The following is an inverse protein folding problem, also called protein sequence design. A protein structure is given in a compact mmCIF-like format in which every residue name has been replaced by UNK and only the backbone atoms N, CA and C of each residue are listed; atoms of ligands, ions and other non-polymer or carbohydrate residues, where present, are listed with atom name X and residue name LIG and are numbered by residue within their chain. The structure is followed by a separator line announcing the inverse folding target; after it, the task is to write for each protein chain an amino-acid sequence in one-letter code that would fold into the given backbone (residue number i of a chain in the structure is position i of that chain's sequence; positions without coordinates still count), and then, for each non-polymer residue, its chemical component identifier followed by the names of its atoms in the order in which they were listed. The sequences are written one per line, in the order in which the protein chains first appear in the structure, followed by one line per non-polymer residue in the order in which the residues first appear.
data_IF_497259975783
#
_entry.id   IF_497259975783
#
_cell.length_a   1.000
_cell.length_b   1.000
_cell.length_c   1.000
_cell.angle_alpha   90.00
_cell.angle_beta   90.00
_cell.angle_gamma   90.00
#
_symmetry.space_group_name_H-M   'P 1'
#
loop_
_entity.id
_entity.type
_entity.pdbx_description
1 polymer ?
#
# COMPACT_ATOMS: atom_id res chain seq x y z
N UNK A 1 -11.02 -19.54 -18.56
CA UNK A 1 -10.78 -18.11 -18.36
C UNK A 1 -11.35 -17.80 -16.72
N UNK A 2 -10.96 -18.09 -15.37
CA UNK A 2 -11.43 -17.79 -14.26
C UNK A 2 -11.52 -15.85 -14.13
N UNK A 3 -12.48 -15.49 -13.44
CA UNK A 3 -13.31 -13.99 -13.39
C UNK A 3 -11.86 -13.50 -12.74
N UNK A 4 -11.81 -11.84 -13.30
CA UNK A 4 -10.42 -11.37 -13.00
C UNK A 4 -10.76 -11.12 -11.52
N UNK A 5 -9.72 -10.53 -10.96
CA UNK A 5 -9.52 -10.31 -9.42
C UNK A 5 -9.83 -9.02 -9.14
N UNK A 6 -10.45 -8.66 -7.97
CA UNK A 6 -10.68 -6.98 -8.53
C UNK A 6 -9.42 -6.45 -6.90
N UNK A 7 -8.97 -5.86 -7.42
CA UNK A 7 -7.51 -5.34 -6.18
C UNK A 7 -7.51 -3.43 -6.46
N UNK A 8 -8.34 -3.18 -4.85
CA UNK A 8 -7.90 -2.14 -4.57
C UNK A 8 -6.22 -1.92 -3.98
N UNK A 9 -5.35 -1.11 -5.11
CA UNK A 9 -4.67 -0.76 -4.67
C UNK A 9 -4.24 0.67 -3.96
N UNK A 10 -3.61 0.39 -3.19
CA UNK A 10 -3.55 1.66 -1.95
C UNK A 10 -1.81 1.97 -2.48
N UNK A 11 -1.99 3.25 -3.24
CA UNK A 11 -1.08 3.67 -3.62
C UNK A 11 -0.69 5.32 -3.38
N UNK A 12 0.54 5.75 -2.98
CA UNK A 12 1.23 6.79 -2.92
C UNK A 12 2.78 6.95 -2.23
N UNK A 13 2.99 8.26 -1.63
CA UNK A 13 4.23 8.11 -0.92
C UNK A 13 4.19 7.26 0.40
N UNK A 14 5.31 6.57 0.98
CA UNK A 14 5.36 6.37 2.49
C UNK A 14 4.97 7.42 3.49
N UNK A 15 4.69 6.94 4.31
CA UNK A 15 4.43 8.02 5.52
C UNK A 15 3.01 8.73 5.16
N UNK A 16 2.55 8.75 4.14
CA UNK A 16 1.07 9.27 3.76
C UNK A 16 -0.22 8.55 4.76
N UNK A 17 -0.13 7.67 5.30
CA UNK A 17 -1.03 7.21 6.94
C UNK A 17 -1.66 5.89 5.67
N UNK A 18 -0.86 5.19 4.67
CA UNK A 18 -1.28 4.00 4.21
C UNK A 18 -1.70 3.01 4.71
N UNK A 19 -0.87 2.67 5.74
CA UNK A 19 -1.23 1.66 6.93
C UNK A 19 -2.93 1.86 7.84
N UNK A 20 -3.02 3.02 7.94
CA UNK A 20 -4.50 3.19 8.55
C UNK A 20 -5.34 3.15 7.19
N UNK A 21 -5.29 3.69 6.54
CA UNK A 21 -6.26 3.86 4.75
C UNK A 21 -6.13 2.32 4.76
N UNK A 22 -5.29 1.27 4.90
CA UNK A 22 -5.48 -0.67 4.79
C UNK A 22 -6.41 -0.99 5.96
N UNK A 23 -6.12 -0.54 7.27
CA UNK A 23 -6.82 -0.88 8.37
C UNK A 23 -8.21 -0.81 8.07
N UNK A 24 -8.62 0.42 7.80
CA UNK A 24 -10.08 1.16 7.23
C UNK A 24 -10.72 0.35 6.58
N UNK A 25 -10.03 0.28 4.76
CA UNK A 25 -10.48 -0.31 4.04
C UNK A 25 -10.67 -1.57 4.08
N UNK A 26 -9.95 -2.56 5.23
CA UNK A 26 -10.29 -4.05 5.46
C UNK A 26 -11.67 -3.75 6.34
N UNK A 27 -12.04 -3.10 7.12
CA UNK A 27 -13.57 -2.94 7.93
C UNK A 27 -14.59 -2.74 6.69
N UNK A 28 -14.51 -2.40 4.88
CA UNK A 28 -15.42 -2.32 3.90
C UNK A 28 -15.86 -4.20 4.06
N UNK A 29 -17.61 -4.27 3.90
CA UNK A 29 -18.04 -5.32 3.07
C UNK A 29 -16.80 -6.39 2.26
N UNK A 30 -16.77 -7.30 2.32
CA UNK A 30 -16.24 -7.95 1.43
C UNK A 30 -14.93 -7.55 0.50
N UNK A 31 -13.99 -6.74 1.81
CA UNK A 31 -12.58 -6.40 1.58
C UNK A 31 -11.21 -7.13 2.49
N UNK A 32 -10.33 -7.33 1.72
CA UNK A 32 -9.50 -8.20 2.58
C UNK A 32 -8.16 -7.44 2.52
N UNK A 33 -7.67 -6.50 3.29
CA UNK A 33 -6.41 -6.17 3.45
C UNK A 33 -5.18 -6.99 3.73
N UNK A 34 -4.28 -6.78 2.92
CA UNK A 34 -3.01 -8.23 2.99
C UNK A 34 -1.75 -7.26 3.16
N UNK A 35 -2.00 -6.05 3.28
CA UNK A 35 -0.69 -4.92 3.61
C UNK A 35 0.04 -4.97 2.60
N UNK A 36 1.54 -4.81 2.27
CA UNK A 36 2.67 -4.50 1.38
C UNK A 36 3.03 -5.55 1.11
N UNK A 37 2.25 -6.70 0.04
CA UNK A 37 2.18 -7.32 -0.51
C UNK A 37 3.83 -7.67 -1.43
N UNK A 38 4.39 -6.40 -1.81
CA UNK A 38 5.13 -6.61 -2.56
C UNK A 38 6.30 -6.51 -1.73
N UNK A 39 6.49 -6.48 -0.28
CA UNK A 39 7.61 -7.15 0.96
C UNK A 39 7.30 -8.97 1.17
N UNK A 40 5.82 -9.03 0.93
CA UNK A 40 5.53 -10.46 1.36
C UNK A 40 7.03 -11.38 1.35
N UNK A 41 7.50 -11.56 -0.03
CA UNK A 41 8.44 -12.34 0.04
C UNK A 41 9.78 -12.52 0.91
N UNK A 42 10.46 -10.83 1.13
CA UNK A 42 11.39 -10.47 1.97
C UNK A 42 10.53 -10.91 3.43
N UNK A 43 9.73 -10.15 3.80
CA UNK A 43 9.62 -10.03 5.01
C UNK A 43 8.60 -11.06 5.38
N UNK A 44 8.04 -11.33 5.14
CA UNK A 44 7.04 -13.21 5.17
C UNK A 44 7.70 -14.28 4.75
N UNK A 45 8.31 -14.79 3.93
CA UNK A 45 8.58 -15.89 3.18
C UNK A 45 10.20 -16.00 3.81
N UNK A 46 11.14 -15.18 3.54
CA UNK A 46 12.54 -14.89 3.94
C UNK A 46 13.11 -14.69 6.00
N UNK A 47 12.06 -13.97 6.49
CA UNK A 47 12.78 -13.48 7.66
C UNK A 47 11.39 -13.91 8.62
N UNK A 48 10.28 -14.45 7.62
CA UNK A 48 9.75 -15.17 9.04
C UNK A 48 8.73 -14.16 9.96
N UNK A 49 8.58 -12.58 9.34
CA UNK A 49 8.00 -11.49 10.03
C UNK A 49 6.84 -12.23 10.68
N UNK A 50 6.32 -10.89 11.70
CA UNK A 50 5.19 -11.50 12.07
C UNK A 50 3.70 -10.62 11.49
N UNK A 51 2.96 -11.50 11.26
CA UNK A 51 1.56 -11.25 10.41
C UNK A 51 1.19 -10.21 11.59
N UNK A 52 -0.09 -9.36 11.08
CA UNK A 52 -0.57 -8.31 12.07
C UNK A 52 -1.44 -9.02 12.82
N UNK A 53 -2.03 -10.54 13.02
CA UNK A 53 -2.60 -11.52 13.80
C UNK A 53 -1.89 -11.58 15.03
N UNK A 54 -0.25 -11.24 14.98
CA UNK A 54 0.66 -11.56 15.61
C UNK A 54 1.27 -12.90 15.91
N UNK A 55 1.12 -13.94 14.61
CA UNK A 55 1.78 -14.67 14.86
C UNK A 55 2.56 -14.33 13.82
N UNK A 56 3.84 -15.72 13.66
CA UNK A 56 4.89 -15.42 12.69
C UNK A 56 4.37 -15.84 11.08
N UNK A 57 4.94 -15.28 10.58
CA UNK A 57 4.37 -15.74 9.16
C UNK A 57 4.17 -17.11 8.86
N UNK A 58 5.11 -17.88 8.99
CA UNK A 58 4.89 -19.41 8.58
C UNK A 58 4.04 -20.05 9.50
N UNK A 59 3.54 -19.52 10.76
CA UNK A 59 2.72 -19.74 11.68
C UNK A 59 1.30 -19.12 11.31
N UNK A 60 1.04 -18.52 10.85
CA UNK A 60 0.01 -17.63 10.48
C UNK A 60 -1.15 -18.75 9.92
N UNK A 61 -2.40 -18.88 9.88
CA UNK A 61 -3.26 -19.98 9.20
C UNK A 61 -3.56 -19.31 8.12
N UNK A 62 -3.62 -17.84 8.18
CA UNK A 62 -4.31 -17.54 6.57
C UNK A 62 -2.90 -17.30 5.43
N UNK A 63 -1.75 -16.95 5.82
CA UNK A 63 -0.58 -17.32 4.66
C UNK A 63 -0.67 -18.17 4.50
N UNK A 64 -0.74 -19.54 5.59
CA UNK A 64 -0.50 -21.24 5.61
C UNK A 64 -1.40 -21.22 4.03
N UNK A 65 -2.26 -20.88 4.21
CA UNK A 65 -3.57 -21.25 3.19
C UNK A 65 -3.25 -20.99 2.31
N UNK A 66 -3.07 -19.35 2.10
CA UNK A 66 -2.57 -19.22 0.78
C UNK A 66 -1.43 -19.46 0.06
N UNK A 67 -0.56 -19.78 1.28
CA UNK A 67 1.16 -20.43 0.48
C UNK A 67 0.54 -21.91 0.05
N UNK A 68 0.00 -22.46 0.52
CA UNK A 68 -0.85 -24.41 -0.15
C UNK A 68 -1.94 -23.49 -1.49
N UNK A 69 -2.80 -22.45 -1.49
CA UNK A 69 -3.61 -22.92 -2.44
C UNK A 69 -2.73 -21.79 -3.73
N UNK A 70 -1.72 -21.12 -3.44
CA UNK A 70 -0.89 -20.76 -4.61
C UNK A 70 0.28 -21.38 -5.17
N UNK A 71 0.65 -22.01 -4.58
CA UNK A 71 1.74 -23.07 -4.96
C UNK A 71 1.89 -24.47 -4.12
N UNK A 72 0.95 -24.70 -3.70
CA UNK A 72 1.31 -26.32 -2.73
C UNK A 72 2.03 -26.02 -1.89
N UNK A 73 2.15 -24.48 -1.25
CA UNK A 73 2.92 -24.40 -0.40
C UNK A 73 4.02 -23.22 -0.47
N UNK A 74 4.55 -22.48 0.82
CA UNK A 74 5.39 -21.71 0.78
C UNK A 74 6.94 -22.11 0.60
N UNK A 75 7.17 -23.84 1.02
CA UNK A 75 8.25 -24.27 0.87
C UNK A 75 8.33 -24.52 -1.06
N UNK A 76 7.47 -24.29 -1.72
CA UNK A 76 7.79 -24.23 -3.17
C UNK A 76 7.92 -23.07 -3.64
N UNK A 77 7.69 -22.43 -3.19
CA UNK A 77 7.63 -20.80 -3.44
C UNK A 77 9.44 -20.00 -3.56
N UNK A 78 9.86 -20.03 -4.72
CA UNK A 78 11.13 -18.78 -4.62
C UNK A 78 10.85 -17.71 -4.47
N UNK A 79 11.25 -17.42 -3.13
CA UNK A 79 11.17 -15.54 -2.72
C UNK A 79 12.20 -15.15 -3.60
N UNK A 80 13.62 -15.82 -3.25
CA UNK A 80 14.92 -14.60 -3.47
C UNK A 80 14.19 -14.79 -5.39
N UNK A 81 13.90 -15.59 -6.37
CA UNK A 81 13.41 -14.85 -7.67
C UNK A 81 12.44 -14.52 -7.70
N UNK A 82 11.45 -14.31 -7.01
CA UNK A 82 10.23 -12.95 -7.18
C UNK A 82 11.34 -11.96 -6.99
N UNK A 83 11.93 -11.80 -5.88
CA UNK A 83 12.76 -10.45 -5.41
C UNK A 83 13.95 -9.80 -6.90
N UNK A 84 14.16 -11.04 -7.51
CA UNK A 84 15.19 -10.87 -8.39
C UNK A 84 14.62 -10.61 -9.84
N UNK A 85 13.12 -10.90 -9.95
CA UNK A 85 11.84 -10.67 -10.48
C UNK A 85 11.30 -9.12 -10.44
N UNK A 86 11.11 -8.80 -9.12
CA UNK A 86 10.88 -7.64 -8.80
C UNK A 86 12.14 -6.55 -9.17
N UNK A 87 12.96 -6.73 -8.94
CA UNK A 87 14.07 -5.94 -9.36
C UNK A 87 14.18 -5.56 -11.05
N UNK A 88 14.40 -6.42 -11.90
CA UNK A 88 13.61 -6.51 -13.48
C UNK A 88 13.04 -5.55 -14.00
N UNK A 89 11.50 -5.85 -13.34
CA UNK A 89 10.12 -4.97 -14.05
C UNK A 89 9.55 -3.99 -13.42
N UNK A 90 9.67 -4.20 -11.53
CA UNK A 90 9.14 -3.41 -10.97
C UNK A 90 9.92 -2.55 -10.13
N UNK A 91 10.17 -1.82 -11.32
CA UNK A 91 11.35 -0.63 -10.54
C UNK A 91 10.81 0.85 -11.15
N UNK A 92 10.48 2.21 -10.91
CA UNK A 92 10.24 3.22 -11.57
C UNK A 92 10.57 3.51 -12.45
N UNK A 93 12.04 3.02 -13.02
CA UNK A 93 12.85 3.36 -14.53
C UNK A 93 11.91 2.33 -15.25
N UNK A 94 11.33 1.33 -15.15
CA UNK A 94 10.69 0.26 -16.02
C UNK A 94 9.49 0.72 -16.56
N UNK A 95 8.74 1.59 -15.71
CA UNK A 95 7.22 2.17 -15.98
C UNK A 95 7.22 2.48 -17.85
N UNK A 96 8.43 3.12 -18.32
CA UNK A 96 8.09 3.49 -19.66
C UNK A 96 7.99 2.27 -20.32
N UNK A 97 8.80 1.24 -19.75
CA UNK A 97 8.55 -0.22 -20.38
C UNK A 97 6.96 -1.27 -20.74
N UNK A 98 6.56 -0.70 -19.27
CA UNK A 98 5.27 -0.95 -19.42
C UNK A 98 4.60 -0.57 -19.95
N UNK A 99 4.46 0.31 -20.45
CA UNK A 99 3.30 1.64 -21.05
C UNK A 99 4.00 1.36 -22.71
N UNK A 100 4.74 0.64 -23.09
CA UNK A 100 5.23 0.93 -24.55
C UNK A 100 5.62 -0.18 -24.90
N UNK A 101 6.00 -0.75 -26.18
CA UNK A 101 6.41 -2.12 -26.99
C UNK A 101 8.03 -2.56 -26.14
N UNK A 102 7.83 -3.61 -25.50
CA UNK A 102 8.66 -3.83 -24.74
C UNK A 102 10.11 -4.85 -25.84
N UNK A 103 11.05 -4.94 -25.26
CA UNK A 103 11.69 -6.09 -25.67
C UNK A 103 11.45 -7.55 -25.24
N UNK A 104 11.83 -8.00 -26.40
CA UNK A 104 11.01 -9.76 -25.64
C UNK A 104 11.27 -10.09 -24.12
N UNK A 105 12.68 -9.99 -24.37
CA UNK A 105 13.47 -10.15 -22.52
C UNK A 105 12.72 -9.65 -21.57
N UNK A 106 12.43 -8.80 -21.52
CA UNK A 106 11.81 -7.93 -20.38
C UNK A 106 9.87 -8.52 -20.73
N UNK A 107 9.39 -8.96 -21.57
CA UNK A 107 8.36 -9.73 -21.56
C UNK A 107 8.63 -10.74 -21.08
N UNK A 108 9.34 -11.70 -21.38
CA UNK A 108 9.48 -12.65 -20.40
C UNK A 108 9.84 -12.69 -18.72
N UNK A 109 10.70 -11.88 -18.68
CA UNK A 109 10.60 -11.67 -17.25
C UNK A 109 9.65 -11.06 -16.56
N UNK A 110 8.78 -10.65 -17.12
CA UNK A 110 7.45 -9.64 -16.75
C UNK A 110 6.38 -10.46 -16.79
N UNK A 111 6.47 -11.75 -17.60
CA UNK A 111 5.32 -12.77 -17.66
C UNK A 111 5.44 -13.76 -16.46
N UNK A 112 7.04 -14.08 -16.32
CA UNK A 112 6.81 -14.76 -15.40
C UNK A 112 6.80 -14.38 -13.77
N UNK A 113 7.13 -12.74 -13.49
CA UNK A 113 6.43 -12.17 -12.35
C UNK A 113 4.97 -11.95 -12.37
N UNK A 114 4.30 -11.54 -13.25
CA UNK A 114 2.66 -11.67 -12.72
C UNK A 114 2.05 -12.73 -13.50
N UNK A 115 2.66 -13.91 -13.43
CA UNK A 115 2.45 -15.65 -13.59
C UNK A 115 1.73 -15.56 -12.05
N UNK A 116 3.49 -15.09 -10.85
CA UNK A 116 3.11 -15.64 -9.83
C UNK A 116 1.94 -14.58 -9.11
N UNK A 117 2.49 -13.40 -9.15
CA UNK A 117 1.07 -12.17 -8.43
C UNK A 117 -0.07 -12.94 -8.81
N UNK A 118 -0.38 -13.25 -10.25
CA UNK A 118 -1.75 -14.04 -10.48
C UNK A 118 -2.26 -15.07 -9.49
N UNK A 119 -1.49 -15.62 -9.41
CA UNK A 119 -1.75 -16.90 -8.36
C UNK A 119 -1.40 -16.48 -7.02
N UNK A 120 -0.93 -15.50 -6.61
CA UNK A 120 -1.13 -15.15 -5.25
C UNK A 120 -2.46 -14.13 -5.06
N UNK A 121 -2.62 -13.35 -6.20
CA UNK A 121 -4.27 -12.55 -5.40
C UNK A 121 -5.49 -13.58 -5.84
N UNK A 122 -5.06 -14.52 -6.85
CA UNK A 122 -6.10 -15.60 -6.64
C UNK A 122 -6.43 -16.03 -5.05
N UNK A 123 -5.13 -17.04 -4.94
CA UNK A 123 -5.50 -17.68 -3.89
C UNK A 123 -5.79 -16.67 -2.42
N UNK A 124 -5.45 -15.51 -2.50
CA UNK A 124 -5.82 -14.64 -1.46
C UNK A 124 -7.30 -14.17 -1.44
N UNK A 125 -7.78 -14.09 -2.71
CA UNK A 125 -9.25 -13.91 -2.74
C UNK A 125 -10.32 -15.17 -2.01
N UNK A 126 -9.70 -16.47 -3.04
CA UNK A 126 -10.03 -17.44 -2.34
C UNK A 126 -10.10 -17.89 -0.62
N UNK A 127 -8.91 -17.70 0.30
CA UNK A 127 -8.82 -18.36 1.03
C UNK A 127 -9.51 -17.18 1.95
N UNK A 128 -9.41 -15.41 1.89
CA UNK A 128 -10.23 -14.54 2.30
C UNK A 128 -11.66 -14.27 2.38
N UNK A 129 -12.31 -15.25 1.38
CA UNK A 129 -13.75 -15.09 0.90
C UNK A 129 -13.51 -13.91 0.24
N UNK A 130 -13.09 -12.73 0.03
CA UNK A 130 -13.25 -11.38 -0.41
C UNK A 130 -13.62 -11.17 -1.82
N UNK A 131 -13.86 -10.05 -2.10
CA UNK A 131 -14.46 -10.14 -3.30
C UNK A 131 -13.27 -8.87 -3.64
N UNK A 132 -13.08 -8.01 -3.14
CA UNK A 132 -11.90 -7.06 -3.26
C UNK A 132 -10.67 -7.51 -2.25
N UNK A 133 -9.78 -7.68 -2.97
CA UNK A 133 -8.08 -7.52 -2.08
C UNK A 133 -7.38 -6.47 -1.86
N UNK A 134 -7.50 -5.75 -0.90
CA UNK A 134 -6.84 -4.47 -0.41
C UNK A 134 -4.96 -4.67 -0.61
N UNK A 135 -4.51 -4.01 -1.85
CA UNK A 135 -2.45 -4.04 -1.71
C UNK A 135 -2.15 -2.65 -1.28
N UNK A 136 -1.39 -2.53 -0.05
CA UNK A 136 -0.84 -1.15 0.33
C UNK A 136 0.27 -0.92 -0.08
N UNK A 137 1.03 -1.35 -0.91
CA UNK A 137 2.93 -1.66 -1.60
C UNK A 137 3.04 -0.46 -1.53
N UNK A 138 2.13 0.88 -1.86
CA UNK A 138 2.18 1.80 -2.02
C UNK A 138 3.99 2.30 -3.55
N UNK A 139 3.85 1.18 -4.12
CA UNK A 139 4.72 1.43 -5.42
C UNK A 139 4.21 1.89 -6.64
N UNK A 140 4.40 2.94 -7.39
CA UNK A 140 3.94 3.35 -7.82
C UNK A 140 4.25 2.42 -9.35
N UNK A 141 5.28 1.71 -9.22
CA UNK A 141 5.58 0.50 -10.69
C UNK A 141 4.74 -0.71 -10.58
N UNK A 142 4.40 -1.09 -9.25
CA UNK A 142 3.57 -2.53 -8.78
C UNK A 142 2.35 -1.73 -9.49
N UNK A 143 1.38 -0.88 -9.14
CA UNK A 143 0.41 -0.22 -10.14
C UNK A 143 0.21 -0.22 -11.28
N UNK A 144 1.75 0.01 -12.27
CA UNK A 144 1.49 -0.58 -13.46
C UNK A 144 1.88 -1.88 -13.58
N UNK A 145 2.51 -2.43 -13.32
CA UNK A 145 2.76 -3.87 -13.54
C UNK A 145 1.22 -4.74 -13.19
N UNK A 146 -0.04 -4.47 -12.46
CA UNK A 146 -0.97 -4.60 -12.47
C UNK A 146 -2.29 -4.26 -12.99
N UNK A 147 -1.85 -3.16 -13.35
CA UNK A 147 -2.44 -2.66 -14.10
C UNK A 147 -2.01 -3.28 -16.07
N UNK A 148 -0.91 -4.05 -15.73
CA UNK A 148 -1.18 -4.66 -17.02
C UNK A 148 -1.88 -6.04 -17.25
N UNK A 149 -2.14 -6.46 -16.36
CA UNK A 149 -2.42 -7.83 -16.13
C UNK A 149 -3.86 -8.28 -16.24
N UNK A 150 -4.34 -8.93 -17.05
CA UNK A 150 -5.84 -9.04 -17.79
C UNK A 150 -6.60 -9.85 -16.60
N UNK A 151 -5.89 -10.43 -15.46
CA UNK A 151 -6.77 -11.23 -14.53
C UNK A 151 -6.65 -10.10 -13.20
N UNK A 152 -6.25 -9.13 -13.22
CA UNK A 152 -6.41 -8.23 -12.45
C UNK A 152 -7.57 -6.93 -12.80
N UNK A 153 -8.31 -6.53 -12.24
CA UNK A 153 -9.71 -5.44 -12.33
C UNK A 153 -8.72 -4.74 -11.28
N UNK A 154 -7.91 -3.60 -11.57
CA UNK A 154 -7.36 -2.32 -10.89
C UNK A 154 -8.29 -1.72 -10.29
N UNK A 155 -8.57 -1.29 -9.07
CA UNK A 155 -8.82 0.70 -8.82
C UNK A 155 -7.61 0.76 -7.31
N UNK A 156 -7.33 2.33 -7.56
CA UNK A 156 -6.94 2.88 -7.29
C UNK A 156 -7.07 4.00 -5.93
N UNK A 157 -7.07 3.63 -5.00
CA UNK A 157 -6.63 4.68 -3.81
C UNK A 157 -5.66 5.56 -3.85
N UNK A 158 -5.79 6.69 -4.30
CA UNK A 158 -4.48 7.67 -4.46
C UNK A 158 -4.09 8.49 -3.02
N UNK A 159 -3.52 7.78 -1.79
CA UNK A 159 -3.30 8.38 -0.67
C UNK A 159 -1.98 9.55 -0.45
N UNK A 160 -2.61 10.90 -0.34
CA UNK A 160 -1.47 11.69 -0.70
C UNK A 160 -1.91 12.42 1.00
N UNK A 161 -0.60 12.50 1.33
CA UNK A 161 -0.41 13.33 3.12
C UNK A 161 0.57 14.69 2.42
N UNK A 162 0.05 15.79 3.20
CA UNK A 162 1.07 17.54 2.83
C UNK A 162 2.64 16.85 3.21
N UNK A 163 3.15 17.08 2.25
CA UNK A 163 4.77 16.77 2.07
C UNK A 163 5.60 17.15 3.47
N UNK A 164 5.27 18.15 3.50
CA UNK A 164 6.26 18.58 5.20
C UNK A 164 6.01 17.68 5.86
N UNK A 165 4.53 17.57 6.37
CA UNK A 165 4.36 15.96 7.31
C UNK A 165 5.00 14.79 7.08
N UNK A 166 5.19 14.63 6.13
CA UNK A 166 5.65 13.70 5.30
C UNK A 166 7.10 13.71 5.28
N UNK A 167 7.65 14.74 5.31
CA UNK A 167 9.12 14.96 5.40
C UNK A 167 10.03 14.78 6.90
N UNK A 168 8.53 15.46 7.68
CA UNK A 168 8.71 16.04 9.07
C UNK A 168 9.07 13.96 9.91
N UNK A 169 8.08 13.00 9.03
CA UNK A 169 7.77 11.81 9.23
C UNK A 169 9.01 11.32 9.23
N UNK A 170 9.88 11.37 8.03
CA UNK A 170 11.28 10.55 7.52
C UNK A 170 12.01 11.09 8.40
N UNK A 171 12.14 12.27 8.74
CA UNK A 171 13.26 13.26 9.80
C UNK A 171 13.30 12.31 11.04
N UNK A 172 11.87 11.76 11.48
CA UNK A 172 11.66 10.94 13.35
C UNK A 172 12.62 9.77 12.74
N UNK A 173 13.46 9.34 14.39
CA UNK A 173 13.43 8.30 14.56
C UNK A 173 12.13 7.29 15.21
N UNK A 174 12.10 6.04 13.83
CA UNK A 174 11.01 5.61 14.44
C UNK A 174 11.36 3.93 14.74
N UNK A 175 11.70 3.98 16.19
CA UNK A 175 11.76 2.02 16.07
C UNK A 175 10.64 0.92 15.77
N UNK A 176 11.49 -0.14 14.77
CA UNK A 176 10.36 -1.09 14.41
C UNK A 176 10.02 -2.07 15.83
N UNK A 177 8.85 -2.85 15.55
CA UNK A 177 8.52 -3.65 16.56
C UNK A 177 9.61 -4.83 16.65
N UNK A 178 9.86 -5.16 18.18
CA UNK A 178 10.52 -7.13 17.58
C UNK A 178 9.89 -7.73 16.94
N UNK A 179 11.09 -8.62 15.84
CA UNK A 179 10.54 -9.12 14.94
C UNK A 179 9.69 -8.56 13.47
N UNK A 180 10.19 -7.25 13.21
CA UNK A 180 9.75 -6.73 12.08
C UNK A 180 11.55 -6.97 11.32
N UNK A 181 11.28 -7.74 10.16
CA UNK A 181 11.86 -8.37 9.49
C UNK A 181 13.20 -6.94 8.84
N UNK A 182 13.23 -5.83 8.77
CA UNK A 182 13.97 -4.66 8.33
C UNK A 182 14.68 -3.98 9.77
N UNK A 183 15.43 -4.36 10.78
CA UNK A 183 16.62 -4.05 11.55
C UNK A 183 15.53 -3.10 12.21
N UNK A 184 16.15 -2.84 13.48
CA UNK A 184 15.60 -2.48 14.62
C UNK A 184 15.17 -0.57 14.23
N UNK A 185 15.45 0.11 13.01
CA UNK A 185 15.27 1.47 12.83
C UNK A 185 14.53 1.75 11.75
N UNK A 186 13.72 2.54 11.47
CA UNK A 186 13.02 2.69 10.15
C UNK A 186 14.35 3.76 9.16
N UNK A 187 14.85 3.87 7.76
CA UNK A 187 15.95 4.48 7.55
C UNK A 187 15.06 5.75 7.12
N UNK A 188 16.59 6.56 7.68
CA UNK A 188 16.13 8.45 7.93
C UNK A 188 16.53 9.16 6.30
N UNK A 189 15.74 9.72 5.72
CA UNK A 189 16.12 10.02 4.11
C UNK A 189 16.07 11.63 4.52
N UNK A 190 17.42 12.53 3.63
CA UNK A 190 17.57 13.38 3.82
C UNK A 190 16.34 14.73 2.72
N UNK A 191 15.77 15.39 3.52
CA UNK A 191 14.38 15.99 3.25
C UNK A 191 14.13 16.66 1.63
N UNK A 192 15.21 16.91 1.43
CA UNK A 192 15.18 17.43 -0.52
C UNK A 192 14.71 16.08 -1.06
N UNK A 193 15.49 14.88 -0.52
CA UNK A 193 15.24 13.97 -1.24
C UNK A 193 13.72 13.25 -1.15
N UNK A 194 13.03 13.23 -0.07
CA UNK A 194 11.84 13.34 -0.06
C UNK A 194 10.88 13.89 -0.66
N UNK A 195 11.35 15.64 -0.58
CA UNK A 195 10.25 16.63 -1.08
C UNK A 195 10.33 15.87 -2.87
N UNK A 196 11.56 15.51 -3.10
CA UNK A 196 11.40 14.83 -4.22
C UNK A 196 10.81 13.48 -5.20
N UNK A 197 10.78 12.62 -4.07
CA UNK A 197 10.40 11.65 -4.49
C UNK A 197 8.86 11.97 -4.11
N UNK A 198 8.72 12.51 -3.16
CA UNK A 198 7.07 13.22 -2.90
C UNK A 198 6.19 13.26 -4.14
N UNK A 199 7.00 14.65 -4.68
CA UNK A 199 6.24 15.19 -6.35
C UNK A 199 6.55 13.55 -7.22
N UNK A 200 7.64 12.98 -7.28
CA UNK A 200 7.59 12.06 -8.59
C UNK A 200 6.54 10.83 -8.65
N UNK A 201 6.13 10.46 -7.31
CA UNK A 201 5.71 9.25 -6.70
C UNK A 201 3.74 9.35 -6.44
N UNK A 202 3.43 10.64 -6.21
CA UNK A 202 2.38 11.29 -6.52
C UNK A 202 2.06 11.41 -7.92
N UNK A 203 2.96 12.32 -8.38
CA UNK A 203 3.12 12.28 -10.03
C UNK A 203 2.62 10.84 -10.96
N UNK A 204 3.47 10.20 -11.05
CA UNK A 204 2.92 8.33 -11.55
C UNK A 204 2.19 7.89 -11.19
N UNK A 205 1.43 8.15 -9.70
CA UNK A 205 0.47 7.24 -9.03
C UNK A 205 -1.02 8.36 -9.73
N UNK A 206 -1.15 9.52 -10.27
CA UNK A 206 -1.65 9.92 -10.80
C UNK A 206 -1.48 9.70 -11.79
N UNK A 207 -1.06 9.52 -12.81
CA UNK A 207 -0.70 9.52 -14.18
C UNK A 207 -1.35 7.81 -14.26
N UNK A 208 -2.03 7.56 -13.57
CA UNK A 208 -2.53 5.98 -13.85
C UNK A 208 -4.35 6.39 -14.30
N UNK A 209 -4.83 7.60 -13.49
CA UNK A 209 -6.33 7.64 -14.29
C UNK A 209 -6.49 8.16 -15.66
N UNK A 210 -5.82 9.17 -16.13
CA UNK A 210 -5.24 8.93 -17.70
C UNK A 210 -5.42 7.60 -18.75
N UNK A 211 -4.84 6.73 -17.76
CA UNK A 211 -4.34 5.59 -18.56
C UNK A 211 -5.71 4.54 -18.32
N UNK A 212 -6.76 5.05 -18.05
CA UNK A 212 -8.35 4.29 -17.68
C UNK A 212 -8.35 3.50 -16.35
N UNK A 213 -7.48 3.88 -15.68
CA UNK A 213 -7.69 3.34 -14.49
C UNK A 213 -8.13 3.99 -13.41
N UNK A 214 -9.74 3.47 -12.36
CA UNK A 214 -10.39 4.10 -11.81
C UNK A 214 -9.46 4.11 -10.46
N UNK A 215 -9.71 5.82 -10.28
CA UNK A 215 -8.89 6.22 -9.24
C UNK A 215 -9.05 7.39 -8.39
N UNK A 216 -9.56 7.26 -7.04
CA UNK A 216 -9.49 7.85 -6.40
C UNK A 216 -8.81 8.55 -4.96
N UNK A 217 -8.95 9.76 -5.21
CA UNK A 217 -7.53 10.34 -4.17
C UNK A 217 -8.24 10.83 -2.86
N UNK A 218 -7.42 9.91 -2.06
CA UNK A 218 -7.66 10.11 -0.52
C UNK A 218 -6.19 11.02 0.08
N UNK A 219 -6.60 11.95 1.06
CA UNK A 219 -6.19 12.69 1.58
C UNK A 219 -5.86 12.33 2.90
N UNK A 220 -4.82 12.13 3.35
CA UNK A 220 -4.74 11.79 5.07
C UNK A 220 -5.82 12.67 6.02
N UNK A 221 -5.33 13.61 5.42
CA UNK A 221 -6.15 14.52 6.84
C UNK A 221 -7.99 14.63 6.82
N UNK A 222 -8.58 14.18 5.09
CA UNK A 222 -9.53 13.88 5.04
C UNK A 222 -9.79 13.09 5.82
N UNK A 223 -9.30 12.04 5.64
CA UNK A 223 -9.86 10.89 6.40
C UNK A 223 -9.58 10.59 7.41
N UNK A 224 -8.54 11.32 8.60
CA UNK A 224 -8.51 11.51 9.92
C UNK A 224 -9.92 12.27 10.41
N UNK A 225 -10.41 13.33 9.70
CA UNK A 225 -11.05 13.87 9.71
C UNK A 225 -12.49 13.10 9.57
N UNK A 226 -13.01 12.69 8.19
CA UNK A 226 -14.01 12.09 8.02
C UNK A 226 -14.19 11.05 7.43
N UNK A 227 -13.90 10.09 8.18
CA UNK A 227 -12.95 8.36 7.57
C UNK A 227 -14.45 7.93 6.81
N UNK A 228 -15.33 7.68 7.32
CA UNK A 228 -16.75 6.74 6.80
C UNK A 228 -16.87 7.84 5.55
N UNK A 229 -16.96 8.99 5.43
CA UNK A 229 -17.02 10.26 3.82
C UNK A 229 -15.48 9.05 3.10
N UNK A 230 -14.41 9.23 3.37
CA UNK A 230 -13.49 9.11 3.00
C UNK A 230 -13.55 7.31 2.00
N UNK A 231 -14.46 6.41 2.93
CA UNK A 231 -14.25 5.22 2.67
C UNK A 231 -15.69 4.47 2.01
N UNK A 232 -16.53 5.44 2.03
CA UNK A 232 -17.81 5.68 0.82
C UNK A 232 -17.21 6.12 -0.91
N UNK A 233 -16.52 6.94 -0.38
CA UNK A 233 -15.97 7.49 -1.94
C UNK A 233 -14.94 6.66 -2.41
N UNK A 234 -14.50 5.98 -1.73
CA UNK A 234 -13.35 4.72 -2.33
C UNK A 234 -14.19 3.21 -2.82
N UNK A 235 -15.21 3.02 -1.65
CA UNK A 235 -16.42 1.95 -2.58
C UNK A 235 -17.10 2.56 -3.58
N UNK A 236 -17.83 4.29 -4.33
CA UNK A 236 -17.90 4.55 -4.96
C UNK A 236 -17.02 3.91 -6.11
N UNK A 237 -15.73 4.41 -6.11
CA UNK A 237 -14.70 4.35 -7.49
C UNK A 237 -14.65 2.96 -7.63
N UNK A 238 -14.89 1.73 -7.03
CA UNK A 238 -15.04 0.69 -7.30
C UNK A 238 -16.52 0.16 -8.13
N UNK A 239 -17.14 1.09 -8.21
CA UNK A 239 -18.43 1.26 -8.44
C UNK A 239 -19.40 -0.19 -7.38
N UNK A 240 -19.19 -0.30 -6.20
CA UNK A 240 -19.68 -0.98 -5.14
C UNK A 240 -20.72 0.03 -4.56
N UNK A 241 -21.46 -0.33 -3.66
CA UNK A 241 -22.63 0.57 -2.94
C UNK A 241 -21.97 1.01 -2.17
N UNK A 242 -21.94 2.08 -1.20
CA UNK A 242 -21.25 2.98 -0.10
C UNK A 242 -21.68 2.47 1.20
N UNK A 243 -22.19 1.37 1.63
CA UNK A 243 -22.17 0.60 2.74
C UNK A 243 -20.91 0.75 3.84
N UNK A 244 -20.99 2.05 4.70
CA UNK A 244 -19.77 1.48 5.72
C UNK A 244 -20.27 1.40 6.78
N UNK A 245 -19.94 0.08 7.31
CA UNK A 245 -20.19 0.20 8.73
C UNK A 245 -20.07 0.92 9.38
N UNK A 246 -20.75 2.13 10.23
CA UNK A 246 -20.50 3.05 11.17
C UNK A 246 -19.82 2.18 12.65
N UNK A 247 -20.17 1.15 12.80
CA UNK A 247 -19.75 0.97 14.21
C UNK A 247 -17.82 0.88 14.05
N UNK A 248 -17.89 0.92 13.05
CA UNK A 248 -15.93 0.71 12.47
C UNK A 248 -15.34 2.11 13.33
N UNK A 249 -15.92 3.11 13.39
CA UNK A 249 -15.67 4.18 13.60
C UNK A 249 -16.45 5.21 14.67
N UNK A 250 -15.84 4.73 15.92
CA UNK A 250 -15.95 4.78 17.17
C UNK A 250 -15.98 6.64 17.92
N UNK A 251 -16.79 7.02 18.60
CA UNK A 251 -16.41 8.74 18.76
C UNK A 251 -14.74 8.43 19.60
N UNK A 252 -14.02 7.74 19.97
CA UNK A 252 -13.03 6.81 20.47
C UNK A 252 -11.70 6.83 19.33
N UNK A 253 -11.93 6.47 18.19
CA UNK A 253 -11.33 5.85 17.41
C UNK A 253 -11.86 5.18 16.37
N UNK A 254 -11.02 4.51 15.14
CA UNK A 254 -10.78 3.15 14.73
C UNK A 254 -11.13 1.78 15.24
N UNK A 255 -12.21 1.19 15.28
CA UNK A 255 -11.96 -0.30 15.89
C UNK A 255 -11.12 -1.25 14.78
N UNK A 256 -9.97 -1.81 15.19
CA UNK A 256 -9.11 -2.26 14.53
C UNK A 256 -10.11 -3.38 13.92
N UNK A 257 -10.00 -4.31 13.20
CA UNK A 257 -10.23 -5.29 12.42
C UNK A 257 -9.42 -6.49 12.73
N UNK A 258 -9.34 -7.68 13.10
CA UNK A 258 -8.87 -8.79 12.95
C UNK A 258 -8.04 -9.14 11.40
N UNK A 259 -6.79 -8.79 11.04
CA UNK A 259 -6.74 -8.77 9.87
C UNK A 259 -5.05 -9.44 10.04
N UNK A 260 -4.34 -9.85 8.68
CA UNK A 260 -3.85 -10.63 8.27
C UNK A 260 -2.07 -10.12 7.35
N UNK A 261 -2.16 -8.80 7.60
CA UNK A 261 -1.52 -7.17 6.95
C UNK A 261 -0.06 -8.10 7.28
N UNK A 262 0.65 -8.27 6.05
CA UNK A 262 2.04 -9.03 6.33
C UNK A 262 3.01 -7.96 6.26
N UNK A 263 2.97 -6.58 5.96
CA UNK A 263 4.12 -5.65 6.16
C UNK A 263 3.41 -4.17 6.16
N UNK A 264 3.86 -3.55 6.93
CA UNK A 264 2.84 -1.93 6.47
C UNK A 264 3.67 -1.33 7.67
N UNK A 265 3.48 -0.39 8.30
CA UNK A 265 3.36 0.30 9.68
C UNK A 265 3.31 -0.06 10.55
N UNK A 266 3.83 0.26 11.80
CA UNK A 266 3.36 -0.08 13.50
C UNK A 266 2.20 -0.45 13.72
N UNK A 267 1.21 0.51 13.24
CA UNK A 267 -0.39 0.18 13.60
C UNK A 267 -0.70 -0.89 13.38
N UNK A 268 0.03 -1.50 12.08
CA UNK A 268 -1.18 -3.00 11.49
C UNK A 268 -0.99 -3.98 12.91
N UNK A 269 -0.56 -3.48 13.96
CA UNK A 269 -0.49 -4.40 15.14
C UNK A 269 -1.21 -4.21 16.16
N UNK A 270 -1.66 -3.08 15.97
CA UNK A 270 -2.67 -2.21 17.15
C UNK A 270 -3.95 -3.37 17.42
N UNK A 271 -4.60 -3.37 18.34
CA UNK A 271 -5.78 -4.27 18.74
C UNK A 271 -6.67 -3.38 19.51
N UNK A 272 -7.49 -3.36 19.32
CA UNK A 272 -8.85 -2.82 19.81
C UNK A 272 -9.36 -1.46 19.12
N UNK A 273 -9.25 -0.67 19.97
CA UNK A 273 -9.44 1.07 19.51
C UNK A 273 -8.46 1.44 19.14
N UNK A 274 -8.13 2.40 17.86
CA UNK A 274 -7.23 3.04 17.54
C UNK A 274 -7.48 4.35 17.41
N UNK A 275 -6.83 5.75 18.34
CA UNK A 275 -7.51 6.79 18.14
C UNK A 275 -7.01 7.31 17.29
N UNK A 276 -8.27 8.16 16.19
CA UNK A 276 -7.96 9.06 15.32
C UNK A 276 -7.41 10.45 15.58
N UNK A 277 -6.21 10.45 15.50
CA UNK A 277 -5.61 11.93 15.33
C UNK A 277 -4.96 12.41 14.58
N UNK A 278 -5.03 13.91 14.01
CA UNK A 278 -4.36 13.82 13.24
C UNK A 278 -2.71 14.47 13.88
N UNK A 279 -1.90 13.57 12.91
CA UNK A 279 -0.80 13.70 12.81
C UNK A 279 -0.13 15.12 11.68
N UNK A 280 -0.44 16.45 12.78
CA UNK A 280 0.13 17.88 12.49
C UNK A 280 1.86 18.57 13.16
N UNK A 281 2.34 17.33 13.89
CA UNK A 281 3.26 17.85 14.59
C UNK A 281 4.28 19.00 14.31
N UNK A 282 4.25 18.26 13.00
CA UNK A 282 5.47 19.47 11.45
C UNK A 282 5.30 20.45 12.00
N UNK A 283 3.73 21.15 11.95
CA UNK A 283 3.39 22.87 11.68
C UNK A 283 4.45 23.21 13.30
N UNK A 284 4.73 22.53 13.83
CA UNK A 284 5.38 23.25 15.34
C UNK A 284 6.64 22.69 15.53
N UNK A 285 7.12 21.43 15.17
CA UNK A 285 8.18 20.81 15.57
C UNK A 285 9.18 20.81 14.15
N UNK A 286 8.60 20.67 13.07
CA UNK A 286 9.98 20.86 11.98
C UNK A 286 10.35 22.00 11.90
N UNK A 287 12.16 21.70 11.66
CA UNK A 287 12.68 22.69 11.25
C UNK A 287 11.97 23.78 10.40
N UNK A 288 11.98 25.31 10.51
CA UNK A 288 11.69 26.08 9.73
C UNK A 288 12.57 26.22 8.23
N UNK A 289 13.90 25.59 7.98
CA UNK A 289 14.55 25.86 6.98
C UNK A 289 14.31 24.52 5.97
N UNK A 290 14.04 23.14 6.53
CA UNK A 290 13.23 22.19 5.79
C UNK A 290 12.41 22.46 5.68
N UNK A 291 11.37 23.15 6.16
CA UNK A 291 9.94 23.27 5.81
C UNK A 291 10.00 23.79 4.45
N UNK A 292 10.51 25.43 4.69
CA UNK A 292 10.64 26.39 3.04
C UNK A 292 11.30 25.20 2.49
N UNK A 293 12.27 24.75 2.26
CA UNK A 293 12.89 23.64 1.37
C UNK A 293 12.13 22.82 0.94
N UNK A 294 11.21 22.05 1.98
CA UNK A 294 10.07 20.85 1.01
C UNK A 294 8.89 22.18 0.61
N UNK A 295 8.17 23.03 1.05
CA UNK A 295 7.21 23.70 0.42
C UNK A 295 7.59 24.48 -0.90
N UNK A 296 8.67 24.80 -0.77
CA UNK A 296 9.90 25.10 -2.65
C UNK A 296 9.47 24.23 -3.37
N UNK A 297 10.24 23.21 -3.40
CA UNK A 297 10.05 22.07 -4.26
C UNK A 297 9.11 21.07 -4.55
N UNK A 298 7.94 21.30 -3.70
CA UNK A 298 6.98 20.65 -3.99
C UNK A 298 5.57 21.42 -4.02
N UNK A 299 5.67 22.97 -4.61
CA UNK A 299 5.16 24.27 -4.77
C UNK A 299 3.85 23.76 -5.95
N UNK A 300 3.91 23.09 -7.09
CA UNK A 300 2.81 23.19 -8.20
C UNK A 300 2.25 21.91 -7.94
N UNK A 301 3.02 20.73 -7.13
CA UNK A 301 1.92 19.53 -6.57
C UNK A 301 1.56 19.85 -5.70
N UNK A 302 2.29 20.59 -4.98
CA UNK A 302 1.55 20.53 -3.22
C UNK A 302 0.17 21.14 -3.38
N UNK A 303 -0.29 22.18 -4.53
CA UNK A 303 -1.69 23.06 -4.87
C UNK A 303 -2.23 22.31 -5.73
N UNK A 304 -1.72 21.57 -6.63
CA UNK A 304 -2.75 20.56 -7.26
C UNK A 304 -3.36 19.76 -6.14
N UNK A 305 -2.72 19.58 -5.41
CA UNK A 305 -3.73 18.75 -4.14
C UNK A 305 -4.36 18.91 -3.10
N UNK A 306 -4.06 20.22 -2.82
CA UNK A 306 -5.21 20.92 -2.44
C UNK A 306 -3.99 21.70 -1.06
N UNK A 307 -3.02 21.60 -0.83
CA UNK A 307 -2.19 21.79 0.34
C UNK A 307 -1.39 22.78 0.47
N UNK A 308 -1.87 24.48 0.93
CA UNK A 308 -0.96 25.53 0.67
C UNK A 308 -0.16 26.12 1.83
#
# INVERSE_FOLDING_TARGET
MSAPVDVLYVGGMPRSGSTLTDLMLDSLPGHAAVGELFYLWRNGLLHDGLCACGAAFSRCPFWSAVGMAAFGGWRTADGERVMQLQDQVDRTAKIPQLLSRRPASFGAVLEEYTGILQRLYEAIASVSGAQVVVDSSKRASLAFVLRSMPGIRLTVAHVVRDPRGVAYSFSKHVELPAGAALGAQMPRTGTRKVARRWVTVNALVGSLRPLGVPLVRVRYEDLVRDPLRQLARVAAAEGRPAEVDRSVVTPDGLRVPETHVVAGGRIRLANGVLPLRLDDAWRREMDPAARRLVSAVTLPSRLRYGYT
#
